data_IF_422006443714
#
_entry.id   IF_422006443714
#
_cell.length_a   1.000
_cell.length_b   1.000
_cell.length_c   1.000
_cell.angle_alpha   90.00
_cell.angle_beta   90.00
_cell.angle_gamma   90.00
#
_symmetry.space_group_name_H-M   'P 1'
#
loop_
_entity.id
_entity.type
_entity.pdbx_description
1 polymer ?
#
# COMPACT_ATOMS: atom_id res chain seq x y z
N UNK A 1 -41.82 -73.66 27.85
CA UNK A 1 -40.61 -73.92 29.07
C UNK A 1 -39.40 -73.34 28.67
N UNK A 2 -38.59 -72.44 29.95
CA UNK A 2 -37.10 -73.24 30.11
C UNK A 2 -35.74 -72.56 28.95
N UNK A 3 -35.43 -71.50 28.55
CA UNK A 3 -34.38 -70.92 29.80
C UNK A 3 -33.90 -69.65 29.29
N UNK A 4 -33.44 -68.73 30.32
CA UNK A 4 -32.90 -67.47 30.51
C UNK A 4 -31.94 -67.59 29.87
N UNK A 5 -30.42 -66.32 29.25
CA UNK A 5 -30.01 -65.48 29.25
C UNK A 5 -29.73 -64.61 29.20
N UNK A 6 -29.29 -63.68 30.16
CA UNK A 6 -28.72 -62.33 29.50
C UNK A 6 -27.64 -62.30 29.21
N UNK A 7 -27.47 -61.09 28.43
CA UNK A 7 -25.95 -60.30 28.71
C UNK A 7 -25.66 -59.21 28.55
N UNK A 8 -25.23 -58.78 29.54
CA UNK A 8 -25.39 -57.28 29.81
C UNK A 8 -24.45 -56.49 28.46
N UNK A 9 -25.26 -55.24 29.29
CA UNK A 9 -25.22 -53.89 29.09
C UNK A 9 -23.41 -53.55 28.98
N UNK A 10 -22.61 -53.13 27.50
CA UNK A 10 -21.49 -52.56 27.40
C UNK A 10 -21.43 -51.52 26.95
N UNK A 11 -21.33 -50.49 26.87
CA UNK A 11 -21.41 -49.35 26.60
C UNK A 11 -19.96 -48.58 26.36
N UNK A 12 -20.00 -49.09 24.94
CA UNK A 12 -18.38 -48.46 24.79
C UNK A 12 -18.18 -47.17 23.73
N UNK A 13 -17.52 -46.11 24.30
CA UNK A 13 -17.61 -44.43 23.97
C UNK A 13 -16.36 -44.93 22.90
N UNK A 14 -16.70 -44.53 22.02
CA UNK A 14 -15.73 -44.39 20.77
C UNK A 14 -15.53 -43.25 21.03
N UNK A 15 -14.47 -42.92 21.36
CA UNK A 15 -13.37 -41.51 21.24
C UNK A 15 -12.59 -41.43 20.12
N UNK A 16 -13.49 -40.47 19.12
CA UNK A 16 -12.83 -40.76 17.65
C UNK A 16 -11.91 -39.21 17.87
N UNK A 17 -10.74 -39.71 18.00
CA UNK A 17 -9.50 -38.25 17.86
C UNK A 17 -9.52 -38.03 16.73
N UNK A 18 -9.92 -37.39 15.87
CA UNK A 18 -9.79 -36.95 14.51
C UNK A 18 -8.00 -36.26 14.06
N UNK A 19 -6.85 -36.70 14.06
CA UNK A 19 -6.12 -36.10 13.67
C UNK A 19 -5.61 -35.86 12.60
N UNK A 20 -6.09 -34.39 12.41
CA UNK A 20 -5.83 -34.06 10.95
C UNK A 20 -3.87 -33.91 11.02
N UNK A 21 -3.95 -34.62 10.09
CA UNK A 21 -2.11 -34.45 9.50
C UNK A 21 -2.71 -32.82 8.59
N UNK A 22 -1.85 -31.81 9.18
CA UNK A 22 -1.90 -30.61 8.24
C UNK A 22 -0.17 -31.57 7.38
N UNK A 23 -0.74 -31.78 6.62
CA UNK A 23 0.44 -31.45 5.88
C UNK A 23 1.11 -30.31 5.90
N UNK A 24 2.20 -29.87 6.30
CA UNK A 24 3.16 -28.94 5.85
C UNK A 24 3.73 -29.27 4.62
N UNK A 25 2.96 -28.53 3.26
CA UNK A 25 3.58 -28.46 2.59
C UNK A 25 5.10 -28.08 2.56
N UNK A 26 6.17 -28.96 2.23
CA UNK A 26 7.41 -28.72 1.64
C UNK A 26 8.21 -27.49 1.71
N UNK A 27 8.50 -26.62 1.88
CA UNK A 27 9.18 -25.03 1.65
C UNK A 27 10.14 -26.38 0.95
N UNK A 28 10.25 -25.79 -0.48
CA UNK A 28 11.67 -26.19 -0.95
C UNK A 28 12.52 -24.96 -0.68
N UNK A 29 13.43 -25.05 0.07
CA UNK A 29 14.50 -24.36 -0.06
C UNK A 29 15.46 -24.40 -1.04
N UNK A 30 15.41 -24.04 -2.16
CA UNK A 30 16.31 -23.87 -3.03
C UNK A 30 17.33 -22.70 -2.72
N UNK A 31 18.32 -22.98 -2.42
CA UNK A 31 19.06 -22.24 -1.44
C UNK A 31 20.55 -21.64 -2.47
N UNK A 32 19.81 -21.16 -3.30
CA UNK A 32 20.94 -20.83 -4.68
C UNK A 32 19.82 -19.17 -5.33
N UNK A 33 18.94 -18.77 -5.19
CA UNK A 33 18.03 -17.76 -5.51
C UNK A 33 18.93 -16.68 -4.71
N UNK A 34 18.93 -15.56 -5.13
CA UNK A 34 18.79 -13.86 -4.85
C UNK A 34 17.81 -13.88 -4.27
N UNK A 35 17.42 -13.61 -2.88
CA UNK A 35 16.12 -13.29 -2.38
C UNK A 35 15.99 -12.48 -2.01
N UNK A 36 17.16 -11.57 -2.14
CA UNK A 36 17.08 -9.81 -2.28
C UNK A 36 16.72 -8.93 -3.45
N UNK A 37 15.77 -7.99 -3.23
CA UNK A 37 16.13 -6.72 -4.38
C UNK A 37 16.18 -5.58 -3.56
N UNK A 38 17.61 -5.06 -4.80
CA UNK A 38 17.59 -3.89 -4.93
C UNK A 38 17.09 -2.89 -5.43
N UNK A 39 16.69 -1.78 -4.77
CA UNK A 39 16.48 -0.67 -5.45
C UNK A 39 17.34 1.03 -4.83
N UNK A 40 18.02 1.67 -6.37
CA UNK A 40 19.09 2.45 -6.45
C UNK A 40 18.46 3.23 -7.98
N UNK A 41 19.73 3.87 -7.83
CA UNK A 41 19.65 5.02 -9.04
C UNK A 41 19.40 6.47 -8.49
N UNK A 42 18.69 7.08 -9.12
CA UNK A 42 18.24 8.33 -8.81
C UNK A 42 16.85 8.58 -7.88
N UNK A 43 17.53 7.85 -6.90
CA UNK A 43 16.39 7.72 -5.44
C UNK A 43 17.09 8.60 -4.04
N UNK A 44 16.69 9.32 -3.16
CA UNK A 44 16.75 9.68 -1.70
C UNK A 44 17.39 8.75 -0.79
N UNK A 45 16.55 7.60 -0.83
CA UNK A 45 16.75 6.92 -0.04
C UNK A 45 16.92 4.89 -0.31
N UNK A 46 17.86 4.59 -1.14
CA UNK A 46 18.52 3.52 -1.53
C UNK A 46 18.15 1.85 -0.86
N UNK A 47 16.68 1.07 -1.35
CA UNK A 47 16.56 -0.03 -0.69
C UNK A 47 17.38 -1.20 -1.25
N UNK A 48 17.42 -2.28 0.24
CA UNK A 48 17.86 -3.90 -0.19
C UNK A 48 17.09 -4.26 0.87
N UNK A 49 16.11 -5.19 0.11
CA UNK A 49 14.88 -5.64 1.14
C UNK A 49 15.14 -7.25 0.76
N UNK A 50 15.01 -7.73 1.68
CA UNK A 50 14.85 -9.59 1.70
C UNK A 50 13.03 -9.70 1.22
N UNK A 51 13.47 -11.34 0.61
CA UNK A 51 11.83 -11.45 0.34
C UNK A 51 10.96 -11.58 1.68
N UNK A 52 11.27 -11.70 2.82
CA UNK A 52 10.34 -11.31 4.02
C UNK A 52 10.07 -10.31 4.00
N UNK A 53 10.78 -9.34 4.05
CA UNK A 53 10.16 -8.01 4.10
C UNK A 53 9.03 -8.08 2.90
N UNK A 54 9.42 -7.92 1.78
CA UNK A 54 8.34 -7.55 0.62
C UNK A 54 7.43 -8.13 0.83
N UNK A 55 7.32 -9.52 1.22
CA UNK A 55 5.86 -10.35 1.06
C UNK A 55 5.17 -9.61 2.96
N UNK A 56 5.69 -9.02 3.50
CA UNK A 56 5.12 -8.54 4.76
C UNK A 56 4.37 -7.42 4.17
N UNK A 57 4.45 -6.50 3.06
CA UNK A 57 3.92 -5.38 2.68
C UNK A 57 2.71 -5.35 2.29
N UNK A 58 1.79 -4.26 2.24
CA UNK A 58 0.43 -4.62 1.60
C UNK A 58 0.66 -5.20 0.32
N UNK A 59 -0.10 -6.58 0.01
CA UNK A 59 -0.02 -7.40 -1.27
C UNK A 59 -1.48 -6.94 -1.96
N UNK A 60 -1.24 -6.90 -3.31
CA UNK A 60 -2.55 -6.63 -4.22
C UNK A 60 -2.41 -8.17 -5.02
N UNK A 61 -3.57 -8.11 -5.95
CA UNK A 61 -3.96 -8.94 -6.99
C UNK A 61 -4.38 -8.08 -7.89
N UNK A 62 -4.07 -8.32 -9.35
CA UNK A 62 -4.82 -8.07 -10.64
C UNK A 62 -4.63 -9.41 -11.57
N UNK A 63 -5.77 -9.45 -12.29
CA UNK A 63 -6.03 -10.06 -13.51
C UNK A 63 -5.53 -9.56 -14.78
N UNK A 64 -4.00 -9.98 -15.29
CA UNK A 64 -3.39 -9.16 -16.49
C UNK A 64 -3.01 -10.48 -17.33
N UNK A 65 -3.63 -9.94 -18.64
CA UNK A 65 -3.24 -11.12 -19.85
C UNK A 65 -1.30 -11.09 -20.17
N UNK A 66 -1.04 -11.84 -19.78
CA UNK A 66 0.88 -12.10 -20.87
C UNK A 66 0.49 -12.79 -21.48
N UNK A 67 1.34 -12.08 -22.77
CA UNK A 67 0.93 -12.02 -24.42
C UNK A 67 2.66 -12.11 -24.34
N UNK A 68 3.07 -12.43 -25.24
CA UNK A 68 4.52 -12.69 -26.44
C UNK A 68 4.13 -11.98 -27.18
N UNK A 69 4.98 -11.10 -27.91
CA UNK A 69 4.95 -10.39 -29.12
C UNK A 69 4.80 -11.47 -30.42
N UNK A 70 5.04 -12.38 -30.56
CA UNK A 70 4.78 -13.61 -31.10
C UNK A 70 4.07 -14.62 -31.27
N UNK A 71 3.31 -14.13 -29.64
CA UNK A 71 2.58 -14.99 -29.99
C UNK A 71 0.83 -14.35 -30.37
N UNK A 72 -0.15 -15.54 -30.66
CA UNK A 72 -1.41 -14.73 -31.25
C UNK A 72 -2.39 -14.67 -30.17
N UNK A 73 -2.20 -15.23 -29.22
CA UNK A 73 -2.77 -14.86 -27.77
C UNK A 73 -1.93 -15.18 -27.09
N UNK A 74 -2.51 -13.90 -25.66
CA UNK A 74 -1.87 -14.33 -24.36
C UNK A 74 -2.85 -15.02 -23.26
N UNK A 75 -2.28 -15.25 -22.35
CA UNK A 75 -2.82 -15.37 -20.82
C UNK A 75 -2.99 -15.12 -20.17
N UNK A 76 -4.32 -15.17 -19.20
CA UNK A 76 -4.49 -14.52 -17.70
C UNK A 76 -4.77 -15.53 -16.98
N UNK A 77 -3.82 -14.37 -15.52
CA UNK A 77 -3.60 -14.79 -14.65
C UNK A 77 -3.91 -13.69 -13.83
N UNK A 78 -4.37 -14.84 -12.18
CA UNK A 78 -4.42 -13.83 -11.47
C UNK A 78 -3.00 -13.43 -10.53
N UNK A 79 -2.52 -11.81 -10.88
CA UNK A 79 -1.33 -11.92 -10.04
C UNK A 79 -1.44 -11.34 -8.89
N UNK A 80 -0.25 -11.80 -7.98
CA UNK A 80 -0.82 -10.92 -6.41
C UNK A 80 0.92 -10.90 -6.34
N UNK A 81 1.16 -9.53 -5.69
CA UNK A 81 2.58 -8.80 -5.56
C UNK A 81 2.29 -7.31 -5.08
N UNK A 82 3.04 -6.32 -5.05
CA UNK A 82 3.46 -5.13 -4.43
C UNK A 82 2.94 -4.29 -5.32
N UNK A 83 2.24 -3.12 -5.15
CA UNK A 83 2.43 -2.26 -6.18
C UNK A 83 3.98 -1.40 -7.01
N UNK A 84 4.13 -0.89 -7.78
CA UNK A 84 5.23 -1.11 -8.30
C UNK A 84 6.00 0.63 -8.22
N UNK A 85 4.69 1.64 -7.56
CA UNK A 85 4.69 2.99 -7.19
C UNK A 85 4.68 2.79 -5.90
N UNK A 86 4.41 1.82 -4.92
CA UNK A 86 4.49 1.67 -3.20
C UNK A 86 6.42 1.58 -3.07
N UNK A 87 7.04 0.58 -3.91
CA UNK A 87 8.67 0.23 -3.28
C UNK A 87 9.04 1.82 -4.27
N UNK A 88 8.91 2.03 -4.94
CA UNK A 88 9.18 3.46 -5.83
C UNK A 88 8.92 4.28 -4.34
N UNK A 89 8.01 4.98 -3.92
CA UNK A 89 7.55 5.91 -3.22
C UNK A 89 8.87 5.80 -2.32
N UNK A 90 8.76 4.49 -1.72
CA UNK A 90 9.43 4.10 -0.55
C UNK A 90 10.71 4.21 -0.31
N UNK A 91 11.62 4.32 -1.66
CA UNK A 91 12.94 4.94 -2.31
C UNK A 91 13.06 6.14 -2.34
N UNK A 92 11.91 7.04 -2.45
CA UNK A 92 11.77 8.12 -2.45
C UNK A 92 12.91 8.62 -3.91
N UNK A 93 11.83 9.01 -5.29
CA UNK A 93 12.49 8.97 -6.41
C UNK A 93 12.56 10.24 -6.30
N UNK A 94 13.71 11.01 -6.77
CA UNK A 94 14.61 12.40 -6.88
C UNK A 94 13.58 12.70 -8.37
N UNK A 95 13.59 14.07 -8.44
CA UNK A 95 13.07 14.90 -9.51
C UNK A 95 14.01 14.73 -10.80
N UNK A 96 13.68 14.55 -11.86
CA UNK A 96 14.26 14.20 -13.45
C UNK A 96 14.47 12.93 -12.96
N UNK A 97 14.17 12.26 -12.97
CA UNK A 97 13.42 11.10 -13.09
C UNK A 97 12.83 10.41 -14.25
N UNK A 98 13.01 9.33 -15.13
CA UNK A 98 12.09 9.08 -16.27
C UNK A 98 12.04 7.71 -16.69
N UNK A 99 12.82 6.98 -16.48
CA UNK A 99 12.49 5.29 -16.29
C UNK A 99 13.14 4.58 -15.25
N UNK A 100 12.34 3.26 -14.62
CA UNK A 100 12.47 2.68 -13.77
C UNK A 100 13.41 1.33 -14.59
N UNK A 101 14.61 0.99 -14.70
CA UNK A 101 15.23 -0.20 -15.47
C UNK A 101 15.36 -1.47 -14.43
N UNK A 102 14.55 -2.83 -14.64
CA UNK A 102 14.50 -4.22 -14.25
C UNK A 102 15.88 -4.55 -14.94
N UNK A 103 16.52 -5.50 -14.32
CA UNK A 103 17.05 -6.17 -14.19
C UNK A 103 17.20 -8.06 -13.55
N UNK A 104 17.98 -8.62 -14.31
CA UNK A 104 17.06 -10.26 -13.36
C UNK A 104 18.51 -10.93 -13.59
N UNK A 105 18.69 -11.86 -12.41
CA UNK A 105 19.79 -12.57 -12.23
C UNK A 105 20.42 -13.40 -13.44
N UNK A 106 19.52 -13.52 -14.83
CA UNK A 106 20.53 -13.96 -16.11
C UNK A 106 21.02 -12.99 -16.95
N UNK A 107 21.07 -11.70 -16.37
CA UNK A 107 21.23 -10.45 -17.43
C UNK A 107 20.26 -10.02 -18.14
N UNK A 108 18.88 -10.73 -17.94
CA UNK A 108 18.11 -10.28 -18.42
C UNK A 108 17.89 -8.60 -18.56
N UNK A 109 17.67 -8.25 -18.82
CA UNK A 109 17.39 -6.01 -18.28
C UNK A 109 16.05 -5.83 -19.57
N UNK A 110 15.14 -5.03 -18.90
CA UNK A 110 14.00 -4.08 -19.86
C UNK A 110 14.11 -2.62 -18.63
N UNK A 111 13.07 -1.95 -19.24
CA UNK A 111 12.45 -0.81 -18.81
C UNK A 111 11.61 -0.29 -18.71
N UNK A 112 10.97 0.36 -17.71
CA UNK A 112 9.75 1.07 -17.87
C UNK A 112 9.44 2.32 -18.28
N UNK A 113 8.82 3.34 -18.73
CA UNK A 113 9.00 4.96 -18.05
C UNK A 113 8.13 4.81 -16.80
N UNK A 114 9.04 5.95 -16.14
CA UNK A 114 8.45 6.34 -14.40
C UNK A 114 7.27 6.22 -14.38
N UNK A 115 6.38 6.95 -15.53
CA UNK A 115 4.58 7.04 -15.27
C UNK A 115 4.16 5.48 -15.37
N UNK A 116 4.56 4.57 -16.15
CA UNK A 116 4.13 3.27 -16.39
C UNK A 116 4.71 2.20 -14.91
N UNK A 117 5.95 2.47 -14.49
CA UNK A 117 5.94 1.97 -13.47
C UNK A 117 5.66 2.65 -11.83
N UNK A 118 5.33 3.92 -12.05
CA UNK A 118 4.10 4.40 -11.06
C UNK A 118 2.68 3.98 -11.33
N UNK A 119 2.76 3.76 -12.67
CA UNK A 119 0.86 3.03 -12.79
C UNK A 119 0.07 1.91 -11.56
N UNK A 120 -0.89 2.20 -11.28
CA UNK A 120 -1.67 1.79 -9.91
C UNK A 120 -1.87 0.03 -10.54
N UNK A 121 -1.64 -0.42 -11.76
CA UNK A 121 -1.86 -1.84 -11.75
C UNK A 121 -0.74 -2.85 -12.15
N UNK A 122 0.67 -1.57 -12.07
CA UNK A 122 2.10 -2.08 -12.16
C UNK A 122 2.63 -2.68 -10.87
N UNK A 123 2.46 -4.37 -10.71
CA UNK A 123 3.13 -4.76 -9.79
C UNK A 123 4.65 -5.14 -9.98
N UNK A 124 5.23 -5.30 -8.71
CA UNK A 124 6.28 -6.63 -8.14
C UNK A 124 5.41 -8.11 -7.99
N UNK A 125 5.28 -8.88 -8.66
CA UNK A 125 4.81 -9.73 -8.43
C UNK A 125 5.38 -10.71 -7.52
N UNK A 126 4.75 -11.51 -6.21
CA UNK A 126 5.58 -12.97 -5.54
C UNK A 126 4.58 -13.95 -5.92
N UNK A 127 3.32 -13.74 -6.16
CA UNK A 127 2.39 -14.87 -6.38
C UNK A 127 1.61 -14.60 -8.10
N UNK A 128 1.11 -16.38 -8.42
CA UNK A 128 0.38 -16.24 -9.26
C UNK A 128 -0.53 -17.22 -9.47
N UNK A 129 -2.07 -16.88 -9.12
CA UNK A 129 -3.13 -18.15 -9.03
C UNK A 129 -3.42 -18.34 -7.57
N UNK A 130 -2.54 -17.27 -7.11
CA UNK A 130 -3.07 -17.54 -4.97
C UNK A 130 -1.74 -18.54 -4.69
N UNK A 131 -0.81 -19.24 -5.57
CA UNK A 131 0.56 -19.57 -5.03
C UNK A 131 1.63 -18.71 -5.45
N UNK A 132 2.89 -19.51 -4.66
CA UNK A 132 4.02 -18.72 -4.96
C UNK A 132 4.50 -18.49 -6.25
N UNK A 133 4.77 -17.66 -7.05
CA UNK A 133 5.94 -17.89 -8.63
C UNK A 133 6.31 -19.14 -8.72
N UNK A 134 5.62 -20.07 -10.01
CA UNK A 134 7.00 -20.72 -10.11
C UNK A 134 8.39 -20.25 -10.53
N UNK A 135 9.40 -21.06 -10.18
CA UNK A 135 10.77 -20.48 -10.64
C UNK A 135 11.24 -20.61 -12.32
N UNK A 136 10.76 -21.62 -12.49
CA UNK A 136 10.91 -21.31 -14.72
C UNK A 136 9.81 -21.31 -14.90
N UNK A 137 9.89 -19.75 -16.15
CA UNK A 137 9.10 -19.39 -16.79
C UNK A 137 8.38 -20.87 -18.16
N UNK A 138 7.49 -21.31 -17.77
CA UNK A 138 7.05 -22.53 -18.50
C UNK A 138 7.30 -22.38 -20.37
N UNK A 139 7.85 -23.39 -21.06
CA UNK A 139 7.96 -23.41 -22.49
C UNK A 139 6.65 -23.58 -22.86
N UNK A 140 6.40 -22.56 -23.66
CA UNK A 140 4.47 -22.09 -24.63
C UNK A 140 3.74 -22.84 -24.19
N UNK A 141 3.48 -23.94 -23.63
CA UNK A 141 2.12 -25.07 -23.19
C UNK A 141 2.62 -25.15 -21.80
N UNK A 142 3.51 -24.55 -21.11
CA UNK A 142 3.49 -25.01 -19.45
C UNK A 142 3.30 -23.57 -18.56
N UNK A 143 3.12 -22.39 -19.34
CA UNK A 143 2.62 -21.47 -18.78
C UNK A 143 3.73 -20.10 -18.87
N UNK A 144 3.68 -18.97 -19.03
CA UNK A 144 4.82 -17.67 -18.92
C UNK A 144 4.64 -17.01 -17.73
N UNK A 145 4.01 -17.95 -16.44
CA UNK A 145 4.14 -17.02 -15.14
C UNK A 145 5.10 -17.31 -14.02
N UNK A 146 6.31 -17.49 -14.57
CA UNK A 146 7.44 -18.02 -13.47
C UNK A 146 8.31 -16.58 -13.21
N UNK A 147 9.20 -16.61 -13.19
CA UNK A 147 10.29 -15.93 -12.55
C UNK A 147 10.39 -15.34 -10.72
N UNK A 148 10.16 -16.57 -9.90
CA UNK A 148 10.61 -16.43 -8.54
C UNK A 148 12.07 -16.10 -8.56
N UNK A 149 11.87 -15.12 -7.37
CA UNK A 149 11.02 -14.66 -6.39
C UNK A 149 10.21 -13.93 -6.69
N UNK A 150 10.88 -12.89 -7.94
CA UNK A 150 9.90 -11.80 -8.13
C UNK A 150 10.01 -11.66 -9.58
N UNK A 151 8.53 -11.33 -10.07
CA UNK A 151 8.22 -10.68 -11.51
C UNK A 151 7.83 -9.66 -11.67
N UNK A 152 7.75 -8.58 -12.49
CA UNK A 152 7.23 -7.48 -13.14
C UNK A 152 6.17 -7.89 -13.57
N UNK A 153 4.95 -7.10 -13.46
CA UNK A 153 3.80 -7.23 -14.22
C UNK A 153 3.31 -5.91 -14.76
N UNK A 154 3.19 -5.92 -15.84
CA UNK A 154 2.76 -4.83 -16.37
C UNK A 154 2.02 -4.39 -17.47
N UNK A 155 0.44 -4.35 -16.93
CA UNK A 155 -0.57 -4.61 -18.08
C UNK A 155 -0.86 -3.82 -19.19
N UNK A 156 -1.19 -4.73 -20.56
CA UNK A 156 -0.98 -3.84 -21.65
C UNK A 156 0.58 -3.91 -22.38
N UNK A 157 1.54 -3.90 -21.79
CA UNK A 157 2.56 -4.18 -21.83
C UNK A 157 3.07 -5.64 -22.15
N UNK A 158 3.65 -6.04 -23.28
CA UNK A 158 4.46 -6.76 -24.36
C UNK A 158 4.80 -8.00 -23.20
N UNK A 159 4.75 -9.18 -23.40
CA UNK A 159 5.62 -9.72 -22.07
C UNK A 159 7.27 -9.81 -21.71
N UNK A 160 7.92 -9.19 -22.90
CA UNK A 160 9.05 -8.86 -22.47
C UNK A 160 9.70 -7.82 -21.86
N UNK A 161 8.97 -6.73 -21.19
CA UNK A 161 8.95 -5.51 -20.20
C UNK A 161 8.35 -6.57 -19.13
N UNK A 162 7.99 -7.87 -19.09
CA UNK A 162 7.93 -8.18 -17.93
C UNK A 162 8.71 -9.37 -16.87
N UNK A 163 10.03 -8.37 -16.84
CA UNK A 163 10.67 -9.17 -15.91
C UNK A 163 10.85 -10.00 -14.58
N UNK A 164 10.97 -11.20 -14.96
CA UNK A 164 11.21 -12.33 -14.09
C UNK A 164 12.44 -12.48 -13.33
N UNK A 165 12.55 -13.32 -12.11
CA UNK A 165 13.63 -13.21 -11.68
C UNK A 165 14.80 -11.88 -11.09
N UNK A 166 13.83 -11.15 -11.03
CA UNK A 166 14.20 -9.68 -10.61
C UNK A 166 14.88 -9.85 -9.22
N UNK A 167 16.76 -9.09 -9.60
CA UNK A 167 17.30 -9.13 -8.07
C UNK A 167 17.59 -7.12 -8.29
N UNK A 168 17.12 -6.28 -9.26
CA UNK A 168 17.70 -5.29 -8.97
C UNK A 168 16.52 -4.41 -9.86
N UNK A 169 16.36 -3.07 -9.05
CA UNK A 169 15.61 -1.88 -9.64
C UNK A 169 16.33 -0.96 -9.84
N UNK A 170 16.68 -0.17 -10.69
CA UNK A 170 17.31 1.41 -10.73
C UNK A 170 16.39 2.72 -11.75
N UNK A 171 16.82 3.37 -11.13
CA UNK A 171 16.13 4.60 -11.29
C UNK A 171 16.66 5.56 -12.09
N UNK A 172 16.88 5.48 -13.16
CA UNK A 172 17.76 6.36 -14.25
C UNK A 172 16.63 7.81 -14.95
N UNK A 173 17.42 8.26 -15.20
CA UNK A 173 17.30 9.99 -16.16
C UNK A 173 17.27 10.00 -17.77
N UNK A 174 17.74 9.10 -18.15
CA UNK A 174 17.99 8.26 -19.77
C UNK A 174 16.73 7.22 -20.34
N UNK A 175 16.79 7.24 -21.51
CA UNK A 175 16.57 6.26 -22.22
C UNK A 175 17.00 5.11 -22.31
N UNK A 176 16.67 3.94 -21.78
CA UNK A 176 17.15 2.88 -21.28
C UNK A 176 16.73 1.24 -21.90
N UNK A 177 17.50 0.71 -22.86
CA UNK A 177 16.97 -0.14 -23.97
C UNK A 177 17.85 -1.05 -23.01
N UNK A 178 16.97 -1.88 -22.98
CA UNK A 178 16.98 -3.30 -22.33
C UNK A 178 17.27 -4.42 -23.74
N UNK A 179 17.13 -6.06 -23.23
CA UNK A 179 17.59 -7.00 -24.18
C UNK A 179 16.83 -6.98 -25.96
N UNK A 180 15.49 -6.79 -25.04
CA UNK A 180 14.72 -6.65 -27.06
C UNK A 180 14.58 -5.33 -27.44
N UNK A 181 14.63 -4.29 -26.54
CA UNK A 181 14.95 -2.96 -27.56
C UNK A 181 15.93 -2.49 -27.81
N UNK A 182 16.82 -2.74 -27.45
CA UNK A 182 18.47 -2.81 -28.12
C UNK A 182 18.78 -3.69 -29.43
N UNK A 183 17.33 -4.56 -29.67
CA UNK A 183 17.41 -5.28 -30.66
C UNK A 183 16.16 -5.04 -31.88
N UNK A 184 15.85 -3.44 -31.84
CA UNK A 184 14.76 -3.20 -32.40
C UNK A 184 13.04 -3.26 -32.22
N UNK A 185 12.96 -3.83 -31.24
CA UNK A 185 11.56 -3.94 -30.70
C UNK A 185 11.54 -2.61 -29.99
N UNK A 186 10.10 -2.33 -29.74
CA UNK A 186 9.11 -1.06 -29.46
C UNK A 186 9.58 -1.04 -28.08
N UNK A 187 9.82 0.21 -27.79
CA UNK A 187 10.48 0.64 -26.47
C UNK A 187 8.75 0.97 -25.53
N UNK A 188 8.29 1.44 -26.13
CA UNK A 188 6.29 1.58 -25.32
C UNK A 188 6.08 0.19 -25.65
N UNK A 189 6.34 -0.20 -26.26
CA UNK A 189 5.84 -2.04 -25.82
C UNK A 189 4.46 -2.36 -25.54
N UNK A 190 3.59 -1.39 -26.39
CA UNK A 190 2.14 -1.13 -26.15
C UNK A 190 1.46 -2.61 -26.97
N UNK A 191 0.31 -3.35 -26.37
CA UNK A 191 -0.32 -3.96 -26.82
C UNK A 191 -1.44 -3.12 -27.86
N UNK A 192 -1.58 -3.41 -29.44
CA UNK A 192 -2.51 -2.43 -30.04
C UNK A 192 -4.15 -2.78 -29.42
N UNK A 193 -4.44 -3.88 -29.16
CA UNK A 193 -5.89 -4.23 -28.66
C UNK A 193 -5.91 -4.39 -27.26
N UNK A 194 -4.79 -3.81 -26.49
CA UNK A 194 -5.25 -3.49 -25.04
C UNK A 194 -5.40 -2.30 -24.25
N UNK A 195 -6.78 -2.91 -24.45
CA UNK A 195 -7.59 -1.05 -23.35
C UNK A 195 -6.62 -1.87 -21.95
N UNK A 196 -5.74 -1.19 -21.49
CA UNK A 196 -5.54 -1.25 -20.05
C UNK A 196 -6.43 -0.83 -19.08
N UNK A 197 -6.90 -1.02 -18.31
CA UNK A 197 -8.57 -0.33 -17.97
C UNK A 197 -8.50 0.64 -17.98
N UNK A 198 -9.20 1.16 -19.20
CA UNK A 198 -9.03 2.86 -19.43
C UNK A 198 -10.49 2.95 -19.44
N UNK A 199 -10.76 3.98 -18.11
CA UNK A 199 -12.00 4.93 -18.34
C UNK A 199 -13.36 3.85 -18.06
N UNK A 200 -13.55 3.61 -16.31
CA UNK A 200 -14.65 4.26 -15.80
C UNK A 200 -14.16 5.13 -14.36
N UNK A 201 -13.87 6.89 -14.77
CA UNK A 201 -13.02 7.34 -13.93
C UNK A 201 -11.87 6.97 -13.59
N UNK A 202 -11.01 7.95 -13.24
CA UNK A 202 -10.02 8.16 -13.04
C UNK A 202 -9.48 7.36 -11.68
N UNK A 203 -8.20 5.93 -12.15
CA UNK A 203 -8.30 5.42 -10.96
C UNK A 203 -7.18 5.96 -10.18
N UNK A 204 -7.30 6.82 -10.30
CA UNK A 204 -6.17 8.08 -9.36
C UNK A 204 -6.84 9.36 -9.20
N UNK A 205 -6.86 9.88 -8.16
CA UNK A 205 -7.23 11.20 -8.44
C UNK A 205 -5.90 12.04 -7.24
N UNK A 206 -5.32 13.13 -7.56
CA UNK A 206 -4.08 14.47 -6.78
C UNK A 206 -5.31 15.06 -6.80
N UNK A 207 -5.17 16.15 -5.68
CA UNK A 207 -6.28 17.17 -5.14
C UNK A 207 -4.95 18.02 -4.12
N UNK A 208 -4.74 19.16 -3.99
CA UNK A 208 -4.03 20.18 -3.43
C UNK A 208 -4.76 20.11 -2.03
N UNK A 209 -4.10 19.70 -0.84
CA UNK A 209 -4.48 20.33 0.34
C UNK A 209 -3.02 21.03 0.99
N UNK A 210 -3.69 22.65 0.83
CA UNK A 210 -3.47 23.43 1.66
C UNK A 210 -3.15 23.66 3.23
N UNK A 211 -1.79 23.23 3.57
CA UNK A 211 -1.66 23.80 5.21
C UNK A 211 -0.47 24.49 5.47
N UNK A 212 -0.28 25.61 5.55
CA UNK A 212 0.51 26.62 5.82
C UNK A 212 1.68 26.17 4.57
N UNK A 213 1.87 25.19 3.78
CA UNK A 213 2.73 24.72 2.56
C UNK A 213 1.81 24.00 1.57
N UNK A 214 1.31 23.75 0.89
CA UNK A 214 0.79 23.09 -0.45
C UNK A 214 1.40 21.48 -0.54
N UNK A 215 0.20 20.59 -0.13
CA UNK A 215 0.67 19.34 -0.32
C UNK A 215 -0.21 18.68 -1.04
N UNK A 216 0.29 17.44 -2.27
CA UNK A 216 -0.72 16.56 -3.07
C UNK A 216 -0.92 15.44 -1.82
N UNK A 217 -2.29 15.25 -2.36
CA UNK A 217 -2.69 14.12 -1.57
C UNK A 217 -3.09 13.12 -2.79
N UNK A 218 -2.45 11.92 -3.09
CA UNK A 218 -2.71 10.65 -4.29
C UNK A 218 -3.81 9.80 -3.67
N UNK A 219 -4.74 9.72 -4.54
CA UNK A 219 -5.61 8.33 -4.18
C UNK A 219 -5.61 7.55 -5.38
N UNK A 220 -5.58 6.69 -5.20
CA UNK A 220 -5.63 5.17 -6.08
C UNK A 220 -6.73 4.55 -6.07
N UNK A 221 -7.68 4.25 -6.97
CA UNK A 221 -8.98 3.09 -6.09
C UNK A 221 -9.88 2.54 -7.70
N UNK A 222 -10.55 1.98 -7.96
CA UNK A 222 -11.04 1.57 -8.98
C UNK A 222 -12.48 2.29 -9.32
N UNK A 223 -13.00 2.44 -7.73
CA UNK A 223 -13.77 3.09 -7.81
C UNK A 223 -14.22 4.56 -8.57
N UNK A 224 -15.47 5.22 -8.30
CA UNK A 224 -15.80 6.68 -8.89
C UNK A 224 -15.45 7.34 -7.40
N UNK A 225 -14.59 8.33 -7.61
CA UNK A 225 -14.30 10.10 -6.52
C UNK A 225 -14.81 11.02 -7.24
N UNK A 226 -16.24 11.27 -7.02
CA UNK A 226 -17.36 12.58 -6.74
C UNK A 226 -16.59 13.81 -5.98
N UNK A 227 -16.11 13.53 -4.97
CA UNK A 227 -15.79 14.63 -5.00
C UNK A 227 -14.33 14.09 -3.44
N UNK A 228 -12.99 15.86 -3.73
CA UNK A 228 -12.40 15.36 -2.99
C UNK A 228 -11.93 16.93 -1.85
N UNK A 229 -11.94 16.79 -0.83
CA UNK A 229 -11.96 18.02 0.06
C UNK A 229 -10.85 17.79 1.10
N UNK A 230 -10.34 19.05 1.30
CA UNK A 230 -9.33 19.18 2.46
C UNK A 230 -9.88 20.36 3.68
N UNK A 231 -10.43 20.03 4.64
CA UNK A 231 -10.52 21.10 5.98
C UNK A 231 -9.80 21.35 6.61
N UNK A 232 -8.72 22.41 6.10
CA UNK A 232 -7.82 23.23 6.77
C UNK A 232 -7.59 23.06 8.38
N UNK A 233 -9.16 23.87 8.66
CA UNK A 233 -9.04 23.93 10.22
C UNK A 233 -9.07 22.96 11.04
N UNK A 234 -9.88 21.96 10.47
CA UNK A 234 -9.73 20.40 11.46
C UNK A 234 -8.83 19.26 10.51
N UNK A 235 -7.53 19.54 9.48
CA UNK A 235 -6.84 18.94 9.34
C UNK A 235 -7.96 17.58 8.66
N UNK A 236 -9.38 17.43 7.97
CA UNK A 236 -10.27 16.39 7.50
C UNK A 236 -9.68 16.03 5.92
N UNK A 237 -9.36 15.21 5.44
CA UNK A 237 -9.71 14.78 4.23
C UNK A 237 -11.49 14.25 4.18
N UNK A 238 -11.67 14.40 3.12
CA UNK A 238 -12.71 14.25 2.40
C UNK A 238 -12.97 14.00 1.18
N UNK A 239 -12.77 12.24 1.14
CA UNK A 239 -13.16 11.05 -0.38
C UNK A 239 -14.73 10.79 -0.21
N UNK A 240 -15.52 11.46 -1.09
CA UNK A 240 -16.81 10.82 -1.97
C UNK A 240 -16.54 10.01 -3.04
N UNK A 241 -16.92 8.45 -2.29
CA UNK A 241 -16.37 7.71 -3.01
C UNK A 241 -17.56 6.93 -3.41
N UNK A 242 -18.18 6.39 -4.72
CA UNK A 242 -19.12 5.97 -5.04
C UNK A 242 -18.67 4.76 -6.74
N UNK A 243 -19.54 3.22 -5.79
CA UNK A 243 -19.38 2.50 -6.97
C UNK A 243 -20.78 1.74 -7.33
N UNK A 244 -20.40 1.49 -8.78
CA UNK A 244 -21.87 0.59 -9.08
C UNK A 244 -21.27 -0.47 -9.01
N UNK A 245 -20.90 -1.21 -9.52
CA UNK A 245 -20.75 -2.54 -9.75
C UNK A 245 -20.27 -3.49 -7.91
N UNK A 246 -20.87 -5.15 -8.77
CA UNK A 246 -20.86 -5.71 -7.18
C UNK A 246 -19.25 -6.58 -6.69
N UNK A 247 -18.59 -5.39 -6.30
CA UNK A 247 -17.53 -6.15 -6.05
C UNK A 247 -16.25 -5.31 -4.58
N UNK A 248 -15.44 -5.62 -4.22
CA UNK A 248 -15.11 -4.58 -3.45
C UNK A 248 -13.72 -3.69 -3.89
N UNK A 249 -13.50 -2.74 -3.71
CA UNK A 249 -13.06 -1.40 -4.05
C UNK A 249 -11.91 -1.69 -3.32
N UNK A 250 -10.64 -1.32 -3.75
CA UNK A 250 -9.45 -1.47 -2.97
C UNK A 250 -9.34 0.01 -2.78
N UNK A 251 -8.59 1.07 -2.15
CA UNK A 251 -8.62 2.33 -1.81
C UNK A 251 -6.55 2.23 -1.32
N UNK A 252 -6.06 3.10 -2.02
CA UNK A 252 -4.33 3.79 -1.49
C UNK A 252 -5.01 5.20 -1.80
N UNK A 253 -4.73 5.45 -0.30
CA UNK A 253 -4.29 6.86 -0.57
C UNK A 253 -2.49 7.37 0.13
N UNK A 254 -2.41 7.83 -0.62
CA UNK A 254 -0.75 9.03 -0.32
C UNK A 254 -0.96 10.03 0.60
N UNK A 255 -0.87 10.19 1.74
CA UNK A 255 -0.75 11.18 2.60
C UNK A 255 0.20 11.92 2.87
N UNK A 256 0.97 13.17 3.02
CA UNK A 256 1.73 13.65 3.68
C UNK A 256 1.55 13.41 4.91
N UNK A 257 2.49 13.09 5.74
CA UNK A 257 2.56 12.93 6.96
C UNK A 257 2.37 13.95 7.63
N UNK A 258 2.61 15.35 7.47
CA UNK A 258 2.33 17.12 8.33
C UNK A 258 0.96 17.19 7.80
N UNK A 259 0.07 16.58 7.34
CA UNK A 259 -1.39 16.31 7.21
C UNK A 259 -2.18 15.56 7.67
N UNK A 260 -1.57 14.03 8.29
CA UNK A 260 -2.18 13.54 9.35
C UNK A 260 -2.04 14.06 10.63
N UNK A 261 -2.30 13.65 11.80
CA UNK A 261 -1.95 14.11 13.43
C UNK A 261 -1.14 12.29 13.42
N UNK A 262 -0.68 12.15 14.12
CA UNK A 262 -0.09 10.85 14.69
C UNK A 262 -1.33 9.54 15.19
N UNK A 263 -2.62 10.44 15.29
CA UNK A 263 -3.87 9.51 16.04
C UNK A 263 -4.54 10.25 14.78
N UNK A 264 -4.90 9.33 13.68
CA UNK A 264 -5.87 9.75 12.53
C UNK A 264 -7.02 8.24 12.59
N UNK A 265 -8.24 8.73 11.96
CA UNK A 265 -9.02 7.69 12.12
C UNK A 265 -9.90 7.53 10.54
N UNK A 266 -10.05 6.77 9.75
CA UNK A 266 -11.11 6.56 8.89
C UNK A 266 -12.29 5.85 9.10
N UNK A 267 -13.27 6.68 8.88
CA UNK A 267 -14.86 6.36 8.93
C UNK A 267 -15.58 6.65 7.72
N UNK A 268 -16.36 5.74 7.91
CA UNK A 268 -17.38 5.80 6.76
C UNK A 268 -18.64 5.85 7.22
N UNK A 269 -19.60 6.93 7.12
CA UNK A 269 -20.90 6.88 7.52
C UNK A 269 -20.72 7.03 9.03
N UNK A 270 -19.83 7.46 9.86
CA UNK A 270 -19.81 7.78 11.03
C UNK A 270 -19.12 6.44 11.89
N UNK A 271 -19.12 5.12 11.24
CA UNK A 271 -18.24 4.10 11.38
C UNK A 271 -16.95 3.73 11.15
N UNK A 272 -16.13 3.59 12.26
CA UNK A 272 -14.65 3.23 11.84
C UNK A 272 -14.20 1.70 11.20
N UNK A 273 -13.54 2.30 10.26
CA UNK A 273 -13.09 1.78 8.28
C UNK A 273 -11.67 0.56 9.41
N UNK A 274 -11.79 -0.49 9.14
CA UNK A 274 -10.37 -1.12 8.99
C UNK A 274 -9.07 -0.58 7.97
N UNK A 275 -8.35 -0.47 8.73
CA UNK A 275 -6.92 -0.05 7.27
C UNK A 275 -5.78 -0.23 7.66
N UNK A 276 -4.71 -0.56 6.73
CA UNK A 276 -3.18 -0.61 7.15
C UNK A 276 -2.42 0.35 6.58
N UNK A 277 -1.69 0.88 7.50
CA UNK A 277 -1.10 2.25 7.14
C UNK A 277 0.23 1.79 7.31
N UNK A 278 1.18 2.18 6.50
CA UNK A 278 2.53 2.33 6.21
C UNK A 278 3.13 3.82 6.15
N UNK A 279 4.67 3.98 6.65
CA UNK A 279 4.83 5.41 6.57
C UNK A 279 6.41 5.09 6.09
N UNK A 280 6.83 6.40 5.23
CA UNK A 280 7.99 6.26 4.90
C UNK A 280 8.32 8.04 5.25
N UNK A 281 9.48 8.40 5.02
CA UNK A 281 10.13 10.12 4.99
C UNK A 281 9.21 11.02 4.43
N UNK A 282 7.98 11.28 5.47
CA UNK A 282 7.18 12.58 4.62
C UNK A 282 5.67 12.05 4.38
N UNK A 283 5.55 10.99 3.77
CA UNK A 283 4.16 10.23 3.50
C UNK A 283 3.79 9.02 4.40
N UNK A 284 2.55 8.83 4.29
CA UNK A 284 1.70 7.92 5.14
C UNK A 284 1.12 7.49 3.44
N UNK A 285 1.31 6.16 3.67
CA UNK A 285 0.22 5.18 2.61
C UNK A 285 -0.99 4.64 3.60
N UNK A 286 -1.84 4.73 3.39
CA UNK A 286 -3.17 4.59 3.91
C UNK A 286 -3.57 3.00 2.25
N UNK A 287 -4.20 1.90 3.10
CA UNK A 287 -4.94 0.78 2.13
C UNK A 287 -5.96 0.74 3.16
N UNK A 288 -7.49 0.50 2.48
CA UNK A 288 -8.93 0.19 3.03
C UNK A 288 -9.49 -0.51 1.88
N UNK A 289 -9.97 -1.40 2.10
CA UNK A 289 -11.34 -1.95 0.91
C UNK A 289 -12.63 -1.66 1.04
N UNK A 290 -13.50 -1.06 0.64
CA UNK A 290 -15.10 -1.29 0.86
C UNK A 290 -16.01 -1.75 -0.18
N UNK A 291 -16.72 -2.45 0.39
CA UNK A 291 -17.67 -3.31 -0.04
C UNK A 291 -18.78 -2.37 -1.63
N UNK A 292 -19.30 -3.01 -2.27
CA UNK A 292 -20.55 -2.06 -3.11
C UNK A 292 -21.01 -1.15 -2.36
N UNK A 293 -20.78 -0.03 -3.01
CA UNK A 293 -21.85 0.93 -2.38
C UNK A 293 -21.26 2.73 -2.73
N UNK A 294 -21.94 3.60 -1.77
CA UNK A 294 -21.53 4.98 -2.02
C UNK A 294 -21.41 5.05 -0.26
N UNK A 295 -20.02 5.97 -0.76
CA UNK A 295 -19.28 6.20 0.57
C UNK A 295 -18.47 7.82 0.59
N UNK A 296 -19.15 7.96 1.86
CA UNK A 296 -18.39 9.36 2.44
C UNK A 296 -17.39 8.50 3.13
N UNK A 297 -16.24 8.97 2.80
CA UNK A 297 -14.53 8.85 3.42
C UNK A 297 -14.22 10.07 4.44
N UNK A 298 -14.26 9.49 5.59
CA UNK A 298 -13.56 10.90 6.26
C UNK A 298 -12.04 10.27 6.95
N UNK A 299 -11.03 11.05 6.66
CA UNK A 299 -9.74 10.77 7.38
C UNK A 299 -9.67 11.81 7.97
N UNK A 300 -10.06 11.65 9.28
CA UNK A 300 -9.95 13.07 9.90
C UNK A 300 -8.11 12.82 11.19
N UNK A 301 -7.66 13.91 11.20
CA UNK A 301 -6.70 14.13 12.32
C UNK A 301 -7.96 14.54 13.58
N UNK A 302 -7.21 14.41 14.41
CA UNK A 302 -7.56 15.10 15.89
C UNK A 302 -7.68 16.53 15.51
N UNK A 303 -7.82 17.46 16.40
CA UNK A 303 -7.49 18.38 16.13
C UNK A 303 -6.07 18.98 16.83
N UNK A 304 -5.33 19.74 15.93
CA UNK A 304 -3.76 18.98 16.04
C UNK A 304 -3.18 19.55 17.35
N UNK A 305 -3.88 20.49 18.34
CA UNK A 305 -4.01 20.56 19.65
C UNK A 305 -4.19 20.21 21.03
N UNK A 306 -5.64 19.79 20.21
CA UNK A 306 -6.52 18.70 21.54
C UNK A 306 -5.45 17.43 21.33
N UNK A 307 -4.78 17.68 22.40
CA UNK A 307 -3.93 16.53 23.33
C UNK A 307 -4.39 16.32 24.57
N UNK A 308 -5.12 16.61 25.16
CA UNK A 308 -5.75 16.73 26.40
C UNK A 308 -7.25 16.44 26.83
N UNK A 309 -7.93 16.18 27.98
CA UNK A 309 -9.62 15.96 27.80
C UNK A 309 -10.24 15.58 29.33
N UNK A 310 -11.22 15.39 29.29
CA UNK A 310 -11.41 15.10 30.35
C UNK A 310 -11.09 13.41 31.19
N UNK A 311 -10.47 12.39 30.42
CA UNK A 311 -9.27 12.14 31.04
C UNK A 311 -7.88 12.36 30.99
N UNK A 312 -7.11 12.78 31.33
CA UNK A 312 -5.59 13.43 31.59
C UNK A 312 -4.91 12.69 30.32
N UNK A 313 -4.49 12.79 29.05
CA UNK A 313 -4.06 12.20 27.70
C UNK A 313 -5.06 11.77 27.08
N UNK A 314 -6.81 11.96 27.13
CA UNK A 314 -7.42 11.92 26.13
C UNK A 314 -7.74 13.02 25.75
N UNK A 315 -7.82 13.72 23.97
CA UNK A 315 -8.35 14.72 23.25
C UNK A 315 -10.29 15.05 23.58
N UNK A 316 -10.25 16.08 23.99
CA UNK A 316 -12.12 16.09 24.08
C UNK A 316 -12.51 17.17 23.10
N UNK A 317 -11.96 17.41 22.53
CA UNK A 317 -12.60 18.18 20.96
C UNK A 317 -12.18 19.46 20.67
N UNK A 318 -11.41 19.87 21.93
CA UNK A 318 -11.21 21.24 22.24
C UNK A 318 -9.82 21.90 22.69
N UNK A 319 -9.11 22.73 22.01
CA UNK A 319 -7.99 23.08 22.12
C UNK A 319 -8.02 24.15 23.35
N UNK A 320 -7.50 23.98 24.65
CA UNK A 320 -7.43 24.77 26.19
C UNK A 320 -6.73 24.57 26.44
N UNK A 321 -6.21 25.45 27.73
CA UNK A 321 -5.13 25.82 28.53
C UNK A 321 -4.79 24.58 29.00
N UNK A 322 -5.22 23.46 29.06
CA UNK A 322 -4.62 21.69 29.21
C UNK A 322 -3.43 21.69 28.19
N UNK A 323 -4.15 21.54 27.45
CA UNK A 323 -2.75 21.15 26.01
C UNK A 323 -1.22 21.95 25.97
N UNK A 324 -2.10 23.54 25.78
CA UNK A 324 -0.65 24.22 25.88
C UNK A 324 -0.17 24.06 27.42
N UNK A 325 -0.41 23.67 28.56
CA UNK A 325 0.28 23.37 29.43
C UNK A 325 1.24 21.88 29.56
N UNK A 326 0.71 21.16 28.67
CA UNK A 326 1.60 20.21 28.37
C UNK A 326 2.36 20.44 27.63
N UNK A 327 2.81 21.30 26.68
CA UNK A 327 4.04 21.74 25.42
C UNK A 327 4.86 22.36 26.32
N UNK A 328 4.28 23.43 27.25
CA UNK A 328 5.10 24.30 28.34
C UNK A 328 6.07 23.43 29.35
N UNK A 329 4.92 22.50 29.88
CA UNK A 329 5.72 21.44 30.72
C UNK A 329 6.89 20.84 30.14
N UNK A 330 7.09 20.13 28.99
CA UNK A 330 8.17 19.69 27.76
C UNK A 330 8.70 20.26 26.99
N UNK A 331 8.55 21.61 27.10
CA UNK A 331 9.41 23.09 26.00
C UNK A 331 11.04 22.23 26.05
N UNK A 332 11.31 22.52 25.05
CA UNK A 332 12.88 22.58 24.86
C UNK A 332 13.12 21.03 25.27
N UNK A 333 11.80 19.84 25.02
CA UNK A 333 12.57 18.45 25.03
C UNK A 333 12.93 17.77 23.99
N UNK A 334 13.38 16.89 23.39
CA UNK A 334 14.09 15.64 22.54
C UNK A 334 13.27 14.59 22.79
N UNK A 335 12.94 13.65 21.90
CA UNK A 335 12.68 12.08 21.82
C UNK A 335 13.98 11.60 23.20
N UNK A 336 13.46 10.28 24.37
CA UNK A 336 13.93 9.62 24.71
C UNK A 336 14.57 10.87 26.14
N UNK A 337 13.56 12.18 26.04
CA UNK A 337 14.41 12.76 27.71
C UNK A 337 12.80 12.12 28.09
N UNK A 338 13.37 12.46 29.70
CA UNK A 338 12.73 12.16 30.42
C UNK A 338 11.12 12.83 30.56
N UNK A 339 11.25 14.33 30.26
CA UNK A 339 10.29 15.34 29.85
C UNK A 339 9.75 15.42 28.92
N UNK A 340 10.10 14.68 28.20
CA UNK A 340 9.49 14.35 26.58
C UNK A 340 8.17 13.74 26.32
N UNK A 341 7.14 14.45 25.75
CA UNK A 341 5.58 13.92 26.25
C UNK A 341 5.55 13.68 24.47
N UNK A 342 5.45 12.24 24.10
CA UNK A 342 4.81 12.52 22.39
C UNK A 342 4.26 13.28 21.46
N UNK A 343 2.69 13.08 22.38
CA UNK A 343 1.72 14.24 22.29
C UNK A 343 2.14 15.73 21.97
N UNK A 344 2.80 16.36 22.76
CA UNK A 344 3.18 17.31 22.81
C UNK A 344 3.89 17.92 21.69
N UNK A 345 4.68 17.16 20.76
CA UNK A 345 5.51 17.11 19.62
C UNK A 345 4.29 16.75 18.73
N UNK A 346 3.69 18.32 18.15
CA UNK A 346 2.59 18.46 17.74
C UNK A 346 2.93 18.02 16.24
N UNK A 347 3.79 18.69 16.03
CA UNK A 347 4.85 18.71 14.90
C UNK A 347 5.52 17.36 14.35
N UNK A 348 5.61 16.76 15.11
CA UNK A 348 6.30 15.35 14.73
C UNK A 348 7.71 15.81 14.23
N UNK A 349 8.51 16.68 14.48
CA UNK A 349 10.09 16.73 14.32
C UNK A 349 10.76 16.48 15.37
N UNK A 350 10.69 16.02 15.80
CA UNK A 350 10.93 14.78 17.17
C UNK A 350 11.32 15.78 18.69
N UNK A 351 11.22 17.11 18.73
CA UNK A 351 11.39 17.71 19.36
C UNK A 351 10.05 18.83 19.95
N UNK A 352 9.83 19.08 21.01
CA UNK A 352 8.91 20.44 21.77
C UNK A 352 10.28 21.54 22.00
N UNK A 353 9.45 22.32 20.89
CA UNK A 353 9.92 23.75 21.21
C UNK A 353 8.48 24.86 20.65
N UNK A 354 9.14 25.72 20.10
CA UNK A 354 8.29 26.96 19.93
C UNK A 354 7.40 26.91 18.57
N UNK A 355 7.53 25.52 17.79
CA UNK A 355 6.72 25.46 16.55
C UNK A 355 5.43 25.13 17.13
N UNK A 356 5.60 24.05 18.03
CA UNK A 356 4.11 23.08 18.76
C UNK A 356 3.47 24.29 19.59
N UNK A 357 4.29 24.89 20.18
CA UNK A 357 3.35 25.98 21.14
C UNK A 357 2.72 27.02 19.97
N UNK A 358 3.07 27.52 18.34
CA UNK A 358 2.61 28.12 17.63
C UNK A 358 1.12 27.57 17.07
N UNK A 359 1.42 26.25 17.10
CA UNK A 359 0.37 25.45 16.81
C UNK A 359 -1.26 24.74 17.54
N UNK A 360 -0.32 25.15 18.76
CA UNK A 360 -1.97 25.11 20.01
C UNK A 360 -2.28 26.64 20.54
N UNK A 361 -1.52 27.58 20.20
CA UNK A 361 -1.98 28.91 19.93
C UNK A 361 -2.48 29.14 19.21
N UNK A 362 -2.67 28.94 17.60
CA UNK A 362 -3.23 28.70 16.63
C UNK A 362 -4.56 28.34 16.65
N UNK A 363 -4.56 27.14 17.43
CA UNK A 363 -6.08 26.57 17.67
C UNK A 363 -6.65 26.61 18.74
N UNK A 364 -6.03 27.52 19.92
CA UNK A 364 -6.53 27.81 21.04
C UNK A 364 -8.17 28.22 21.26
N UNK A 365 -8.87 27.72 22.01
CA UNK A 365 -10.21 28.31 21.83
C UNK A 365 -11.27 27.62 20.61
N UNK A 366 -10.67 26.93 19.49
CA UNK A 366 -10.95 25.93 18.37
C UNK A 366 -11.61 24.53 19.20
N UNK A 367 -12.73 24.48 19.15
CA UNK A 367 -14.05 23.10 19.20
C UNK A 367 -14.03 22.65 17.61
N UNK A 368 -14.03 20.74 17.80
CA UNK A 368 -14.21 19.92 16.76
C UNK A 368 -15.83 20.31 17.57
N UNK A 369 -16.70 20.30 16.32
CA UNK A 369 -18.02 19.63 16.69
C UNK A 369 -18.17 18.53 17.09
N UNK A 370 -18.97 17.95 18.08
CA UNK A 370 -19.19 16.26 18.42
C UNK A 370 -20.43 15.49 17.70
N UNK A 371 -20.74 16.40 16.36
CA UNK A 371 -21.22 15.54 15.36
C UNK A 371 -20.44 15.56 14.36
N UNK A 372 -20.40 14.81 13.48
CA UNK A 372 -20.38 14.26 12.27
C UNK A 372 -20.52 15.58 11.21
N UNK A 373 -20.14 16.42 10.92
CA UNK A 373 -20.27 17.28 9.89
C UNK A 373 -19.91 16.54 9.00
N UNK A 374 -21.07 15.52 7.85
CA UNK A 374 -20.68 15.48 6.64
C UNK A 374 -20.02 16.36 6.01
N UNK A 375 -19.00 15.59 4.99
CA UNK A 375 -18.06 16.31 3.87
C UNK A 375 -19.80 17.07 2.84
#
# INVERSE_FOLDING_TARGET
>A
MRHFRQIKTLTFLLVLTLAIAVSSSSVITNDDHKDNLVVKGLVSNPLNLTYGEIASFPLFWEIAELRCVYASSGRSYNWTGIPLFYLLNLAEVQPGATEVVFRAEDDFSSSLTLDEAMYPTTLLALKVNGTALPYEDGYWDGGLAGGYPFKIVAPCKWGYKWVGWLDEIEVVDYDYKGFYESRGFSDEADIPDCTKVSNAKAAYTAFNATWRSSYEITVFTKADIAETTFNQTVKRICLKISQEEDYTTDIYAIIPKRLLTANFTITSHGMEIQYSLMESEGNSFLYFMLDEGSYTIEISGMLLADITGLHEGKPDCKVDMRDIAVIARAYNTNVGEELYVPYGDINNDEKIDSKDLDIAVEDFGKILPHEPNNC
#
